data_IF_842443228614
#
_entry.id   IF_842443228614
#
_cell.length_a   1.000
_cell.length_b   1.000
_cell.length_c   1.000
_cell.angle_alpha   90.00
_cell.angle_beta   90.00
_cell.angle_gamma   90.00
#
_symmetry.space_group_name_H-M   'P 1'
#
loop_
_entity.id
_entity.type
_entity.pdbx_description
1 polymer ?
#
# COMPACT_ATOMS: atom_id res chain seq x y z
N UNK A 1 12.31 -3.89 14.49
CA UNK A 1 13.66 -4.69 14.90
C UNK A 1 14.21 -4.83 13.30
N UNK A 2 15.74 -4.40 13.42
CA UNK A 2 16.10 -5.04 12.20
C UNK A 2 17.00 -5.97 11.87
N UNK A 3 16.39 -7.13 11.29
CA UNK A 3 17.32 -8.38 11.22
C UNK A 3 18.67 -8.13 10.36
N UNK A 4 18.47 -7.79 9.49
CA UNK A 4 19.14 -7.37 8.47
C UNK A 4 19.36 -5.90 8.50
N UNK A 5 21.04 -5.80 8.21
CA UNK A 5 21.27 -3.96 7.80
C UNK A 5 22.52 -3.89 6.37
N UNK A 6 21.85 -2.60 5.77
CA UNK A 6 23.17 -2.11 5.07
C UNK A 6 24.33 -2.05 5.74
N UNK A 7 25.40 -3.11 4.78
CA UNK A 7 26.61 -2.60 5.25
C UNK A 7 27.31 -1.64 4.27
N UNK A 8 27.88 -0.54 4.55
CA UNK A 8 28.41 0.24 3.74
C UNK A 8 29.79 0.00 3.05
N UNK A 9 30.56 -0.96 3.90
CA UNK A 9 32.17 -1.57 3.59
C UNK A 9 31.77 -2.68 2.81
N UNK A 10 30.57 -3.56 2.70
CA UNK A 10 30.40 -4.43 1.65
C UNK A 10 29.55 -4.27 0.97
N UNK A 11 28.60 -3.03 0.81
CA UNK A 11 27.76 -2.74 -0.12
C UNK A 11 26.50 -3.49 -0.08
N UNK A 12 25.95 -4.46 0.77
CA UNK A 12 24.97 -4.96 0.89
C UNK A 12 24.51 -4.85 2.21
N UNK A 13 23.06 -5.80 1.73
CA UNK A 13 22.37 -5.93 3.50
C UNK A 13 22.58 -7.11 3.67
N UNK A 14 22.96 -7.04 5.03
CA UNK A 14 23.62 -8.24 5.76
C UNK A 14 22.80 -8.80 6.85
N UNK A 15 22.60 -10.30 7.08
CA UNK A 15 22.39 -10.44 9.01
C UNK A 15 23.76 -10.14 9.58
N UNK A 16 23.37 -10.37 11.19
CA UNK A 16 24.64 -10.78 12.14
C UNK A 16 25.40 -11.64 11.23
N UNK A 17 25.08 -12.84 11.37
CA UNK A 17 25.79 -13.96 10.70
C UNK A 17 26.74 -13.86 9.79
N UNK A 18 26.08 -12.75 7.79
CA UNK A 18 27.24 -12.79 7.35
C UNK A 18 28.29 -11.92 7.90
N UNK A 19 27.54 -10.86 8.58
CA UNK A 19 29.08 -10.04 8.79
C UNK A 19 30.24 -10.65 9.69
N UNK A 20 30.04 -11.49 10.46
CA UNK A 20 30.81 -11.98 11.18
C UNK A 20 31.54 -13.25 10.78
N UNK A 21 31.06 -13.56 9.58
CA UNK A 21 31.73 -14.57 8.83
C UNK A 21 32.41 -13.76 7.89
N UNK A 22 32.02 -12.61 7.69
CA UNK A 22 32.34 -11.91 6.73
C UNK A 22 34.35 -11.41 7.51
N UNK A 23 34.54 -10.98 8.46
CA UNK A 23 34.92 -10.49 9.84
C UNK A 23 35.89 -11.64 9.89
N UNK A 24 35.63 -13.39 9.54
CA UNK A 24 36.45 -13.93 9.92
C UNK A 24 36.42 -14.65 11.64
N UNK A 25 34.97 -14.79 11.81
CA UNK A 25 35.16 -15.04 12.95
C UNK A 25 34.64 -16.48 13.02
N UNK A 26 34.93 -17.38 13.62
CA UNK A 26 34.48 -19.12 13.12
C UNK A 26 33.00 -19.43 13.62
N UNK A 27 32.29 -19.50 12.09
CA UNK A 27 30.98 -20.05 12.11
C UNK A 27 30.68 -21.15 12.61
N UNK A 28 31.67 -21.95 13.26
CA UNK A 28 31.26 -23.34 14.29
C UNK A 28 30.79 -22.76 15.93
N UNK A 29 31.08 -21.53 16.59
CA UNK A 29 30.48 -21.17 17.61
C UNK A 29 29.24 -20.58 17.29
N UNK A 30 28.35 -21.07 18.51
CA UNK A 30 26.80 -20.40 17.89
C UNK A 30 27.15 -18.84 18.24
N UNK A 31 25.80 -18.43 17.66
CA UNK A 31 25.70 -16.69 17.44
C UNK A 31 26.26 -15.87 18.43
N UNK A 32 25.47 -16.19 19.54
CA UNK A 32 25.58 -15.26 21.23
C UNK A 32 27.21 -15.42 21.69
N UNK A 33 27.47 -16.29 21.41
CA UNK A 33 29.22 -16.93 21.84
C UNK A 33 29.90 -15.66 20.85
N UNK A 34 29.86 -15.95 19.29
CA UNK A 34 30.40 -14.72 18.81
C UNK A 34 30.18 -13.34 18.61
N UNK A 35 28.92 -12.94 19.48
CA UNK A 35 28.82 -11.19 19.57
C UNK A 35 29.22 -11.10 20.80
N UNK A 36 29.61 -12.56 21.97
CA UNK A 36 29.83 -12.24 23.47
C UNK A 36 31.62 -11.40 23.35
N UNK A 37 32.13 -12.36 22.13
CA UNK A 37 33.48 -12.46 22.06
C UNK A 37 34.43 -11.24 21.30
N UNK A 38 33.29 -10.36 20.97
CA UNK A 38 33.68 -9.19 19.66
C UNK A 38 34.05 -8.07 20.99
N UNK A 39 35.63 -7.46 20.57
CA UNK A 39 35.80 -6.21 21.17
C UNK A 39 34.92 -5.21 21.23
N UNK A 40 34.97 -4.16 22.01
CA UNK A 40 34.63 -2.97 21.85
C UNK A 40 35.37 -1.88 20.97
N UNK A 41 36.07 -2.68 20.28
CA UNK A 41 36.72 -1.84 18.80
C UNK A 41 35.86 -2.23 17.28
N UNK A 42 35.74 -3.76 17.52
CA UNK A 42 35.21 -4.28 16.69
C UNK A 42 32.90 -3.87 16.74
N UNK A 43 32.74 -3.87 17.47
CA UNK A 43 31.27 -3.33 17.93
C UNK A 43 30.96 -2.01 17.32
N UNK A 44 32.19 -0.83 17.70
CA UNK A 44 32.87 -0.10 17.14
C UNK A 44 32.46 0.51 15.38
N UNK A 45 33.45 -0.77 14.83
CA UNK A 45 33.62 -0.50 13.23
C UNK A 45 32.15 -0.83 12.85
N UNK A 46 31.16 -1.96 13.50
CA UNK A 46 30.59 -2.88 13.01
C UNK A 46 29.38 -1.28 13.33
N UNK A 47 29.15 -0.69 14.48
CA UNK A 47 28.12 0.33 14.57
C UNK A 47 28.17 1.41 13.44
N UNK A 48 29.55 1.75 13.28
CA UNK A 48 29.87 2.69 12.07
C UNK A 48 29.69 2.46 10.56
N UNK A 49 29.66 1.03 10.70
CA UNK A 49 29.48 0.50 8.58
C UNK A 49 28.17 0.49 8.58
N UNK A 50 27.54 0.13 9.94
CA UNK A 50 26.27 -0.49 9.51
C UNK A 50 24.96 0.89 9.13
N UNK A 51 24.14 0.64 8.17
CA UNK A 51 22.98 2.07 8.40
C UNK A 51 21.67 1.03 8.17
N UNK A 52 20.64 1.72 8.34
CA UNK A 52 19.35 0.72 8.38
C UNK A 52 18.92 0.60 6.60
N UNK A 53 18.44 -0.40 6.21
CA UNK A 53 18.05 -0.49 4.96
C UNK A 53 17.26 -0.06 4.26
N UNK A 54 16.23 0.56 5.18
CA UNK A 54 15.19 1.25 4.82
C UNK A 54 15.52 3.14 4.57
N UNK A 55 15.42 3.85 6.22
CA UNK A 55 15.36 4.93 6.10
C UNK A 55 17.12 5.72 6.46
N UNK A 56 17.87 4.82 6.12
CA UNK A 56 19.13 5.39 6.08
C UNK A 56 19.62 5.66 7.28
N UNK A 57 19.25 5.18 8.65
CA UNK A 57 19.29 5.69 10.20
C UNK A 57 20.68 5.17 10.06
N UNK A 58 21.84 5.88 10.67
CA UNK A 58 23.33 5.18 10.88
C UNK A 58 23.54 4.54 12.17
N UNK A 59 24.14 3.80 13.09
CA UNK A 59 24.49 3.09 14.13
C UNK A 59 23.64 1.83 14.80
N UNK A 60 24.17 1.50 14.01
CA UNK A 60 23.13 -0.08 14.44
C UNK A 60 23.82 -1.13 15.48
N UNK A 61 23.19 -1.09 16.69
CA UNK A 61 24.03 -1.83 17.65
C UNK A 61 23.48 -3.27 17.32
N UNK A 62 24.40 -4.38 18.17
CA UNK A 62 23.97 -5.77 17.82
C UNK A 62 23.45 -5.98 19.27
N UNK A 63 22.27 -6.85 18.96
CA UNK A 63 21.44 -7.54 20.01
C UNK A 63 21.53 -9.07 20.24
N UNK A 64 22.08 -9.20 21.41
CA UNK A 64 21.97 -10.88 21.37
C UNK A 64 20.42 -11.60 21.13
N UNK A 65 20.59 -12.38 20.24
CA UNK A 65 19.63 -13.66 20.56
C UNK A 65 18.92 -14.15 22.33
N UNK A 66 17.62 -14.17 22.22
CA UNK A 66 17.10 -14.53 23.35
C UNK A 66 16.12 -15.79 23.13
N UNK A 67 15.34 -16.30 24.09
CA UNK A 67 15.03 -17.54 23.63
C UNK A 67 13.62 -17.72 22.74
N UNK A 68 13.12 -16.36 23.14
CA UNK A 68 11.94 -16.30 21.84
C UNK A 68 12.10 -15.22 20.98
N UNK A 69 13.71 -14.67 20.70
CA UNK A 69 13.82 -13.82 19.90
C UNK A 69 15.27 -14.36 19.08
N UNK A 70 15.41 -14.11 17.84
CA UNK A 70 16.73 -13.99 17.52
C UNK A 70 18.23 -12.92 17.34
N UNK A 71 18.90 -12.90 17.30
CA UNK A 71 19.97 -11.73 17.08
C UNK A 71 19.63 -10.84 16.11
N UNK A 72 19.55 -9.69 16.49
CA UNK A 72 19.24 -8.57 15.71
C UNK A 72 19.92 -7.08 16.12
N UNK A 73 19.86 -6.08 14.43
CA UNK A 73 20.63 -4.45 15.02
C UNK A 73 19.01 -3.85 15.56
N UNK A 74 19.64 -3.34 16.56
CA UNK A 74 19.26 -1.89 17.49
C UNK A 74 19.51 -0.49 16.97
N UNK A 75 19.05 0.40 15.92
CA UNK A 75 18.89 1.89 15.63
C UNK A 75 18.74 2.40 17.15
N UNK A 76 19.46 3.68 17.81
CA UNK A 76 18.66 4.11 18.54
C UNK A 76 17.59 5.19 17.90
N UNK A 77 17.65 5.69 16.79
CA UNK A 77 16.24 6.20 15.85
C UNK A 77 16.01 5.78 14.45
N UNK A 78 14.73 5.65 14.04
CA UNK A 78 14.46 5.81 13.07
C UNK A 78 13.38 6.81 12.23
N UNK A 79 13.42 7.13 11.50
CA UNK A 79 12.62 8.06 10.63
C UNK A 79 11.28 8.28 10.55
N UNK A 80 10.11 8.70 10.61
CA UNK A 80 9.04 8.52 10.87
C UNK A 80 8.39 7.46 9.71
N UNK A 81 8.60 7.40 8.55
CA UNK A 81 7.95 6.74 7.60
C UNK A 81 8.55 5.23 7.71
N UNK A 82 9.69 4.98 8.68
CA UNK A 82 10.72 3.71 8.74
C UNK A 82 9.78 2.44 8.83
N UNK A 83 9.46 1.11 8.35
CA UNK A 83 8.93 0.25 8.64
C UNK A 83 9.81 -0.46 10.55
N UNK A 84 10.83 -0.23 10.44
CA UNK A 84 11.38 -0.40 11.82
C UNK A 84 11.26 0.75 12.72
N UNK A 85 11.06 1.56 12.48
CA UNK A 85 10.37 3.06 13.31
C UNK A 85 9.19 1.77 14.36
N UNK A 86 9.26 1.55 15.77
CA UNK A 86 7.96 1.04 16.72
C UNK A 86 8.07 2.40 17.33
N UNK A 87 8.03 3.35 17.58
CA UNK A 87 7.67 4.77 18.23
C UNK A 87 5.60 4.51 18.36
N UNK A 88 4.96 4.65 19.77
CA UNK A 88 4.12 4.38 19.92
C UNK A 88 3.39 5.47 19.16
N UNK A 89 3.56 6.71 18.93
CA UNK A 89 3.24 7.86 18.28
C UNK A 89 3.29 7.62 16.47
N UNK A 90 3.88 6.60 15.70
CA UNK A 90 4.37 6.03 14.58
C UNK A 90 2.89 4.77 14.34
N UNK A 91 1.83 6.18 13.51
CA UNK A 91 0.92 5.66 13.00
C UNK A 91 0.88 5.64 11.37
N UNK A 92 2.18 5.80 11.00
CA UNK A 92 2.09 5.90 9.24
C UNK A 92 2.18 4.27 8.89
N UNK A 93 2.26 4.65 7.53
CA UNK A 93 1.86 3.85 6.54
C UNK A 93 2.94 3.09 6.42
N UNK A 94 2.96 1.46 6.81
CA UNK A 94 4.24 0.63 6.55
C UNK A 94 3.84 -0.40 5.54
N UNK A 95 4.89 -0.77 5.12
CA UNK A 95 5.12 -1.70 3.61
C UNK A 95 5.35 -3.11 4.53
N UNK A 96 4.88 -4.19 4.69
CA UNK A 96 5.03 -6.06 4.74
C UNK A 96 6.44 -5.87 4.28
N UNK A 97 7.23 -6.16 5.36
CA UNK A 97 8.50 -7.44 5.28
C UNK A 97 7.91 -8.39 5.23
N UNK A 98 8.79 -9.38 4.08
CA UNK A 98 8.37 -10.55 3.68
C UNK A 98 9.61 -11.72 4.01
N UNK A 99 9.22 -12.81 4.60
CA UNK A 99 10.88 -13.35 4.10
C UNK A 99 10.63 -14.32 3.47
N UNK A 100 11.71 -14.18 2.23
CA UNK A 100 11.80 -15.32 1.11
C UNK A 100 12.14 -16.86 1.62
N UNK A 101 12.76 -16.67 3.14
CA UNK A 101 13.52 -17.80 3.42
C UNK A 101 12.92 -18.62 4.30
N UNK A 102 11.49 -18.37 4.62
CA UNK A 102 10.51 -19.46 5.23
C UNK A 102 10.07 -20.56 4.97
N UNK A 103 11.08 -21.45 4.72
CA UNK A 103 9.82 -22.96 4.39
C UNK A 103 8.63 -23.08 5.03
N UNK A 104 7.52 -22.03 4.98
CA UNK A 104 6.31 -22.67 5.83
C UNK A 104 5.88 -22.84 4.58
N UNK A 105 5.44 -22.46 2.97
CA UNK A 105 4.85 -23.20 2.36
C UNK A 105 5.11 -23.19 0.92
N UNK A 106 4.13 -23.76 -0.22
CA UNK A 106 4.93 -24.07 -1.28
C UNK A 106 5.40 -23.05 -2.71
N UNK A 107 4.35 -21.73 -2.65
CA UNK A 107 4.77 -20.16 -2.73
C UNK A 107 6.05 -20.27 -2.68
N UNK A 108 6.23 -20.30 -1.22
CA UNK A 108 7.71 -19.47 -0.72
C UNK A 108 9.01 -20.35 -0.80
N UNK A 109 8.73 -21.57 -0.94
CA UNK A 109 9.54 -22.72 -1.66
C UNK A 109 10.22 -22.36 -3.35
N UNK A 110 8.98 -22.00 -3.97
CA UNK A 110 8.99 -21.50 -5.61
C UNK A 110 9.82 -20.32 -5.58
N UNK A 111 8.96 -19.52 -4.90
CA UNK A 111 9.59 -17.95 -5.35
C UNK A 111 11.40 -17.56 -4.15
N UNK A 112 11.22 -19.10 -3.45
CA UNK A 112 12.73 -18.70 -2.88
C UNK A 112 13.89 -19.44 -3.94
N UNK A 113 13.51 -20.53 -4.56
CA UNK A 113 14.28 -20.92 -5.95
C UNK A 113 14.64 -19.59 -6.55
N UNK A 114 13.19 -19.06 -7.36
CA UNK A 114 13.72 -18.04 -8.12
C UNK A 114 14.72 -16.86 -7.63
N UNK A 115 14.08 -16.87 -6.21
CA UNK A 115 15.24 -15.56 -6.06
C UNK A 115 16.93 -16.17 -5.93
N UNK A 116 16.95 -17.47 -5.25
CA UNK A 116 18.57 -17.86 -5.37
C UNK A 116 19.01 -17.65 -7.10
N UNK A 117 18.21 -18.50 -7.87
CA UNK A 117 18.39 -18.27 -9.48
C UNK A 117 19.02 -16.71 -10.10
N UNK A 118 17.72 -16.10 -9.56
CA UNK A 118 18.33 -14.42 -9.74
C UNK A 118 19.41 -14.11 -8.86
N UNK A 119 19.46 -14.17 -7.90
CA UNK A 119 21.74 -13.96 -7.27
C UNK A 119 22.46 -14.64 -7.99
N UNK A 120 22.37 -15.92 -8.50
CA UNK A 120 23.35 -16.51 -9.35
C UNK A 120 23.53 -16.05 -10.26
N UNK A 121 22.35 -15.54 -11.13
CA UNK A 121 22.45 -15.19 -12.42
C UNK A 121 22.86 -13.47 -12.46
N UNK A 122 22.67 -12.91 -11.28
CA UNK A 122 23.40 -11.62 -11.12
C UNK A 122 22.46 -10.75 -11.77
N UNK A 123 21.06 -10.87 -11.63
CA UNK A 123 19.68 -9.79 -11.78
C UNK A 123 19.39 -9.59 -10.53
N UNK A 124 19.23 -10.17 -9.64
CA UNK A 124 18.77 -10.06 -8.22
C UNK A 124 20.22 -9.61 -7.60
N UNK A 125 20.33 -9.00 -6.29
CA UNK A 125 21.82 -8.78 -5.69
C UNK A 125 20.33 -8.12 -4.06
N UNK A 126 21.01 -8.31 -3.27
CA UNK A 126 21.13 -7.53 -1.97
C UNK A 126 20.99 -6.27 -2.16
N UNK A 127 22.14 -5.59 -2.86
CA UNK A 127 21.82 -4.10 -3.02
C UNK A 127 21.14 -3.66 -3.19
N UNK A 128 20.79 -4.46 -4.66
CA UNK A 128 19.22 -3.84 -5.30
C UNK A 128 17.80 -3.97 -4.01
N UNK A 129 17.68 -5.38 -3.21
CA UNK A 129 16.58 -4.93 -2.71
C UNK A 129 16.76 -4.07 -1.48
N UNK A 130 17.87 -3.63 -1.47
CA UNK A 130 18.06 -1.99 -0.14
C UNK A 130 17.72 -0.98 -1.10
N UNK A 131 18.07 -0.58 -2.08
CA UNK A 131 17.66 0.22 -3.42
C UNK A 131 16.29 0.03 -3.40
N UNK A 132 15.30 -0.69 -3.63
CA UNK A 132 14.31 -0.81 -3.79
C UNK A 132 13.35 -0.40 -2.45
N UNK A 133 13.89 -0.98 -1.59
CA UNK A 133 13.31 -0.13 0.39
C UNK A 133 13.30 1.05 0.09
N UNK A 134 14.85 1.47 -0.38
CA UNK A 134 14.99 3.32 -0.34
C UNK A 134 14.09 4.05 -1.13
N UNK A 135 13.84 3.54 -2.54
CA UNK A 135 13.15 3.95 -3.37
C UNK A 135 11.63 4.43 -2.49
N UNK A 136 10.95 3.05 -2.15
CA UNK A 136 9.60 2.97 -1.34
C UNK A 136 9.43 4.37 -0.23
N UNK A 137 10.95 4.58 0.22
CA UNK A 137 10.52 5.22 2.05
C UNK A 137 10.77 6.47 1.47
N UNK A 138 11.72 7.14 0.00
CA UNK A 138 11.77 8.17 -0.42
C UNK A 138 10.74 8.67 -1.04
N UNK A 139 9.88 7.72 -1.70
CA UNK A 139 8.48 8.39 -2.10
C UNK A 139 7.57 8.60 -1.12
N UNK A 140 7.72 7.88 -0.01
CA UNK A 140 6.78 8.38 1.38
C UNK A 140 6.71 9.37 1.52
N UNK A 141 8.22 9.82 1.84
CA UNK A 141 9.05 11.20 2.21
C UNK A 141 8.43 12.08 1.47
N UNK A 142 8.47 12.21 -0.10
CA UNK A 142 8.14 13.29 -0.95
C UNK A 142 6.79 13.33 -0.66
N UNK A 143 5.69 12.26 -0.74
CA UNK A 143 4.36 12.28 -1.04
C UNK A 143 3.49 12.62 0.19
N UNK A 144 4.30 13.22 1.75
CA UNK A 144 3.49 12.80 2.64
C UNK A 144 2.50 14.55 2.69
N UNK A 145 1.27 14.04 3.57
CA UNK A 145 0.27 15.36 3.95
C UNK A 145 -0.31 14.77 5.38
N UNK A 146 -0.82 15.80 5.71
CA UNK A 146 -1.80 15.65 7.42
C UNK A 146 -2.72 15.07 7.24
N UNK A 147 -3.32 13.87 7.68
CA UNK A 147 -4.69 13.21 7.72
C UNK A 147 -5.94 14.36 7.86
N UNK A 148 -6.96 14.86 7.37
CA UNK A 148 -7.67 15.77 6.81
C UNK A 148 -8.61 15.04 6.75
N UNK A 149 -9.22 13.45 6.59
CA UNK A 149 -10.14 13.07 6.00
C UNK A 149 -10.90 12.42 7.18
N UNK A 150 -12.49 12.77 7.45
CA UNK A 150 -13.10 12.33 8.48
C UNK A 150 -13.96 11.42 7.56
N UNK A 151 -14.91 10.06 8.65
CA UNK A 151 -15.52 9.62 8.63
C UNK A 151 -17.01 9.44 7.81
N UNK A 152 -17.50 10.87 7.95
CA UNK A 152 -18.77 11.68 7.17
C UNK A 152 -17.85 12.13 5.71
N UNK A 153 -16.81 12.38 5.37
CA UNK A 153 -16.39 12.51 4.06
C UNK A 153 -16.92 11.08 3.29
N UNK A 154 -16.44 10.04 4.01
CA UNK A 154 -15.95 8.95 3.43
C UNK A 154 -17.62 8.20 3.11
N UNK A 155 -18.38 8.31 4.04
CA UNK A 155 -19.95 8.34 3.87
C UNK A 155 -20.37 8.73 2.64
N UNK A 156 -20.18 10.47 2.23
CA UNK A 156 -20.86 11.13 1.67
C UNK A 156 -20.07 10.81 0.10
N UNK A 157 -18.86 10.38 -0.23
CA UNK A 157 -18.10 9.70 -1.43
C UNK A 157 -19.32 8.39 -1.91
N UNK A 158 -19.52 7.54 -0.44
CA UNK A 158 -20.03 6.11 -0.89
C UNK A 158 -21.30 7.05 -1.50
N UNK A 159 -22.12 7.83 -1.05
CA UNK A 159 -23.26 8.41 -1.72
C UNK A 159 -23.22 8.70 -3.12
N UNK A 160 -21.89 9.86 -3.07
CA UNK A 160 -22.00 10.12 -4.70
C UNK A 160 -21.77 8.78 -5.43
N UNK A 161 -21.27 7.78 -5.21
CA UNK A 161 -20.55 6.72 -5.93
C UNK A 161 -21.82 5.78 -5.99
N UNK A 162 -23.17 5.91 -5.46
CA UNK A 162 -24.03 5.41 -5.94
C UNK A 162 -24.89 6.21 -6.31
N UNK A 163 -24.59 7.42 -6.34
CA UNK A 163 -26.09 7.96 -7.67
C UNK A 163 -25.39 8.04 -9.30
N UNK A 164 -23.81 7.26 -9.18
CA UNK A 164 -23.49 7.36 -11.13
C UNK A 164 -24.88 6.80 -11.85
N UNK A 165 -25.31 5.97 -11.40
CA UNK A 165 -26.00 5.02 -12.24
C UNK A 165 -27.78 5.91 -12.28
N UNK A 166 -28.30 6.88 -11.45
CA UNK A 166 -29.30 7.51 -11.15
C UNK A 166 -28.65 9.10 -11.90
N UNK A 167 -27.30 9.49 -12.08
CA UNK A 167 -27.28 10.56 -12.98
C UNK A 167 -26.75 10.57 -14.49
N UNK A 168 -27.21 9.08 -14.99
CA UNK A 168 -27.29 8.90 -16.07
C UNK A 168 -28.40 8.33 -17.02
N UNK A 169 -29.32 8.51 -15.86
CA UNK A 169 -31.22 8.55 -16.61
C UNK A 169 -31.67 9.96 -16.76
N UNK A 170 -32.66 9.76 -18.13
CA UNK A 170 -33.07 11.02 -18.79
C UNK A 170 -33.55 11.57 -17.67
N UNK A 171 -34.27 11.21 -17.10
CA UNK A 171 -35.09 11.78 -15.61
C UNK A 171 -34.66 13.37 -15.17
N UNK A 172 -33.17 12.67 -14.62
CA UNK A 172 -32.79 13.57 -14.04
C UNK A 172 -31.69 14.88 -14.70
N UNK A 173 -31.81 14.61 -16.20
CA UNK A 173 -32.25 16.21 -16.88
C UNK A 173 -32.86 16.93 -17.68
N UNK A 174 -33.90 16.65 -16.94
CA UNK A 174 -34.93 17.41 -16.92
C UNK A 174 -35.47 18.61 -15.86
N UNK A 175 -34.65 19.93 -16.90
CA UNK A 175 -34.45 20.72 -15.56
C UNK A 175 -36.14 21.40 -14.93
N UNK A 176 -36.20 21.31 -13.93
CA UNK A 176 -37.55 21.89 -12.86
C UNK A 176 -38.15 23.13 -13.85
N UNK A 177 -39.15 22.95 -13.26
CA UNK A 177 -40.22 24.31 -13.71
C UNK A 177 -41.07 24.21 -12.85
N UNK A 178 -41.33 25.10 -12.18
CA UNK A 178 -42.34 24.98 -11.22
C UNK A 178 -44.15 24.86 -12.11
N UNK A 179 -44.27 24.66 -13.09
CA UNK A 179 -45.21 24.29 -13.26
C UNK A 179 -45.86 23.33 -13.58
N UNK A 180 -44.89 22.03 -13.10
CA UNK A 180 -44.81 20.86 -13.66
C UNK A 180 -45.10 20.14 -12.10
N UNK A 181 -45.22 21.04 -10.80
CA UNK A 181 -45.74 20.87 -9.50
C UNK A 181 -47.57 21.12 -9.85
N UNK A 182 -48.11 21.26 -10.53
CA UNK A 182 -49.75 21.01 -10.98
C UNK A 182 -49.86 20.01 -10.82
N UNK A 183 -49.10 18.93 -11.55
CA UNK A 183 -49.50 17.71 -11.69
C UNK A 183 -49.80 16.97 -10.28
N UNK A 184 -51.36 15.98 -10.18
CA UNK A 184 -52.04 15.30 -9.15
C UNK A 184 -51.11 14.80 -8.13
N UNK A 185 -49.56 14.03 -8.62
CA UNK A 185 -48.86 13.53 -7.95
C UNK A 185 -47.35 13.61 -7.94
N UNK A 186 -47.29 15.34 -8.06
CA UNK A 186 -46.04 15.50 -8.31
C UNK A 186 -45.22 14.89 -7.11
N UNK A 187 -43.64 14.47 -7.48
CA UNK A 187 -43.02 13.81 -6.63
C UNK A 187 -41.75 14.93 -6.22
N UNK A 188 -41.99 15.80 -5.28
CA UNK A 188 -40.99 16.94 -4.84
C UNK A 188 -39.47 16.57 -4.75
N UNK A 189 -39.78 14.58 -3.81
CA UNK A 189 -38.35 14.52 -3.59
C UNK A 189 -37.25 13.98 -4.62
N UNK A 190 -38.35 13.29 -5.31
CA UNK A 190 -37.77 12.88 -6.95
C UNK A 190 -37.11 14.22 -8.20
N UNK A 191 -38.12 15.33 -7.97
CA UNK A 191 -37.44 16.79 -8.14
C UNK A 191 -36.83 16.81 -7.49
N UNK A 192 -36.20 16.95 -5.87
CA UNK A 192 -34.76 17.44 -5.25
C UNK A 192 -33.75 16.90 -5.37
N UNK A 193 -33.81 15.26 -5.81
CA UNK A 193 -32.63 14.56 -6.27
C UNK A 193 -32.85 15.04 -7.66
N UNK A 194 -33.21 15.11 -8.41
CA UNK A 194 -32.80 15.29 -9.65
C UNK A 194 -32.19 16.69 -10.20
N UNK A 195 -32.18 17.70 -9.26
CA UNK A 195 -31.87 18.75 -8.98
C UNK A 195 -30.21 19.07 -8.35
N UNK A 196 -30.34 17.89 -6.97
CA UNK A 196 -29.14 17.77 -6.82
C UNK A 196 -27.79 16.69 -7.30
N UNK A 197 -28.74 15.83 -8.69
CA UNK A 197 -27.37 15.18 -9.03
C UNK A 197 -27.21 16.28 -10.27
N UNK A 198 -27.89 17.34 -10.76
CA UNK A 198 -27.23 18.34 -11.65
C UNK A 198 -26.55 19.12 -11.04
N UNK A 199 -26.66 19.44 -10.44
CA UNK A 199 -25.98 20.77 -9.03
C UNK A 199 -24.43 19.92 -8.81
N UNK A 200 -24.37 18.59 -8.92
CA UNK A 200 -22.99 18.08 -8.22
C UNK A 200 -22.75 16.94 -9.33
N UNK A 201 -23.02 17.11 -10.89
CA UNK A 201 -22.63 16.05 -11.25
C UNK A 201 -21.48 15.59 -11.38
N UNK A 202 -20.44 17.05 -11.10
CA UNK A 202 -19.11 16.88 -11.31
C UNK A 202 -18.55 16.40 -9.93
N UNK A 203 -19.09 16.55 -8.87
CA UNK A 203 -18.30 15.68 -7.93
C UNK A 203 -18.85 14.23 -7.61
N UNK A 204 -20.12 13.87 -8.44
CA UNK A 204 -20.61 12.79 -9.36
C UNK A 204 -19.06 12.04 -9.75
N UNK A 205 -18.80 12.22 -10.75
CA UNK A 205 -18.29 12.04 -11.61
C UNK A 205 -16.73 11.82 -11.06
N UNK A 206 -16.38 13.24 -10.51
CA UNK A 206 -15.00 12.67 -9.33
C UNK A 206 -15.01 11.37 -8.48
N UNK A 207 -16.04 11.27 -7.58
CA UNK A 207 -16.44 10.16 -7.17
C UNK A 207 -16.15 8.66 -7.53
N UNK A 208 -16.84 8.76 -8.28
CA UNK A 208 -16.40 7.59 -9.92
C UNK A 208 -15.68 6.86 -10.46
N UNK A 209 -14.48 8.17 -10.58
CA UNK A 209 -13.76 8.25 -11.22
C UNK A 209 -12.72 7.05 -10.59
N UNK A 210 -13.01 5.99 -10.43
CA UNK A 210 -11.94 5.26 -9.88
C UNK A 210 -12.60 3.62 -10.00
N UNK A 211 -12.35 2.51 -10.10
CA UNK A 211 -12.74 1.45 -9.95
C UNK A 211 -12.51 0.62 -8.98
N UNK A 212 -12.17 1.05 -7.97
CA UNK A 212 -11.74 0.65 -6.24
C UNK A 212 -13.64 -0.03 -6.00
N UNK A 213 -13.45 -1.31 -6.01
CA UNK A 213 -14.77 -2.49 -5.28
C UNK A 213 -14.47 -1.86 -3.82
N UNK A 214 -15.63 -1.63 -2.96
CA UNK A 214 -16.31 -1.37 -1.38
C UNK A 214 -16.71 -2.24 -1.37
N UNK A 215 -16.00 -3.67 -0.57
CA UNK A 215 -16.45 -4.58 -0.06
C UNK A 215 -16.87 -4.32 1.43
N UNK A 216 -17.47 -4.77 2.28
CA UNK A 216 -18.11 -4.58 3.67
C UNK A 216 -16.44 -4.74 4.39
N UNK A 217 -15.83 -5.10 4.51
CA UNK A 217 -14.13 -6.07 4.78
C UNK A 217 -13.44 -4.32 4.43
N UNK A 218 -13.21 -3.69 3.05
CA UNK A 218 -12.49 -2.87 2.75
C UNK A 218 -13.19 -1.45 3.42
N UNK A 219 -14.87 -1.41 3.59
CA UNK A 219 -14.91 -0.30 3.96
C UNK A 219 -14.86 -0.15 5.88
N UNK A 220 -14.70 -1.45 6.29
CA UNK A 220 -14.59 -1.60 8.01
C UNK A 220 -13.42 -1.27 8.06
N UNK A 221 -12.34 -1.81 7.34
CA UNK A 221 -11.14 -1.46 7.32
C UNK A 221 -10.55 -0.04 7.19
N UNK A 222 -11.19 0.89 6.34
CA UNK A 222 -11.11 1.97 5.56
C UNK A 222 -11.24 2.96 6.99
N UNK A 223 -12.90 2.99 7.78
CA UNK A 223 -13.01 3.46 8.50
C UNK A 223 -11.80 3.66 9.76
N UNK A 224 -11.38 2.33 10.33
CA UNK A 224 -10.53 1.96 11.37
C UNK A 224 -9.16 3.12 11.33
N UNK A 225 -8.87 2.81 9.66
CA UNK A 225 -7.79 3.44 9.04
C UNK A 225 -7.86 4.61 9.40
N UNK A 226 -9.06 5.51 8.72
CA UNK A 226 -9.48 7.13 8.85
C UNK A 226 -8.94 7.43 10.76
N UNK A 227 -9.71 6.45 11.33
CA UNK A 227 -10.23 6.95 13.05
C UNK A 227 -9.09 7.05 13.69
N UNK A 228 -8.21 5.98 13.59
CA UNK A 228 -6.45 5.45 13.84
C UNK A 228 -5.49 6.88 13.52
N UNK A 229 -5.32 7.44 12.03
CA UNK A 229 -4.52 8.35 11.89
C UNK A 229 -4.70 9.28 11.17
N UNK A 230 -5.86 9.84 12.02
CA UNK A 230 -6.56 10.99 12.50
C UNK A 230 -5.46 12.34 12.94
N UNK A 231 -5.00 13.22 12.13
CA UNK A 231 -4.37 14.37 12.40
C UNK A 231 -2.70 13.44 11.85
N UNK A 232 -2.61 12.77 12.02
CA UNK A 232 -0.92 12.04 11.77
C UNK A 232 -0.32 12.18 10.67
N UNK A 233 0.81 12.28 10.49
CA UNK A 233 1.56 12.32 8.68
C UNK A 233 1.21 10.87 8.09
N UNK A 234 0.43 10.68 6.68
CA UNK A 234 0.38 10.01 5.90
C UNK A 234 0.98 9.98 4.85
N UNK A 235 1.48 8.97 3.94
CA UNK A 235 1.63 9.21 2.26
C UNK A 235 0.73 8.81 1.61
N UNK A 236 0.74 9.99 0.57
CA UNK A 236 -0.26 9.55 -0.49
C UNK A 236 0.26 8.72 -1.93
N UNK A 237 -0.78 7.29 -1.15
CA UNK A 237 -0.51 5.95 -2.04
C UNK A 237 -0.42 6.53 -3.58
N UNK A 238 -1.79 6.80 -4.26
CA UNK A 238 -1.61 7.24 -5.43
C UNK A 238 -0.51 7.26 -6.40
N UNK A 239 0.76 7.76 -5.65
CA UNK A 239 1.66 7.72 -6.38
C UNK A 239 2.17 6.70 -6.54
N UNK A 240 2.19 5.73 -6.23
CA UNK A 240 2.57 4.00 -6.46
C UNK A 240 1.38 3.75 -7.09
N UNK A 241 0.47 4.44 -7.90
CA UNK A 241 -0.41 3.45 -8.54
C UNK A 241 0.02 2.49 -9.87
N UNK A 242 0.66 3.18 -10.54
CA UNK A 242 1.35 2.33 -11.88
C UNK A 242 2.20 0.98 -10.91
N UNK A 243 3.10 1.27 -10.27
CA UNK A 243 4.01 0.45 -9.84
C UNK A 243 2.87 -0.38 -8.78
N UNK A 244 1.81 -0.36 -8.11
CA UNK A 244 1.14 -1.49 -7.29
C UNK A 244 0.11 -2.25 -8.59
N UNK A 245 -0.65 -1.51 -10.03
CA UNK A 245 -1.39 -1.89 -10.97
C UNK A 245 -0.15 -3.26 -11.22
N UNK A 246 0.71 -2.76 -11.83
CA UNK A 246 1.63 -3.54 -13.15
C UNK A 246 1.94 -4.70 -11.77
N UNK A 247 2.49 -4.53 -10.60
CA UNK A 247 2.89 -5.37 -9.48
C UNK A 247 1.60 -6.80 -9.33
N UNK A 248 0.12 -5.83 -9.56
CA UNK A 248 -0.78 -7.23 -9.16
C UNK A 248 -0.83 -8.13 -10.97
N UNK A 249 -0.40 -7.14 -12.00
CA UNK A 249 -0.92 -7.80 -12.93
C UNK A 249 0.51 -8.77 -13.03
N UNK A 250 1.47 -8.56 -13.06
CA UNK A 250 2.73 -9.38 -12.90
C UNK A 250 2.56 -10.70 -11.47
N UNK A 251 1.88 -10.68 -10.62
CA UNK A 251 1.21 -11.35 -9.54
C UNK A 251 0.70 -12.63 -10.37
N UNK A 252 -0.16 -11.77 -10.78
CA UNK A 252 -1.17 -11.90 -11.50
C UNK A 252 -0.58 -13.61 -12.45
N UNK A 253 0.60 -12.89 -13.59
CA UNK A 253 0.96 -13.58 -14.40
C UNK A 253 1.80 -15.04 -13.54
N UNK A 254 2.66 -14.55 -12.49
CA UNK A 254 3.04 -15.69 -12.05
C UNK A 254 3.06 -16.53 -11.31
N UNK A 255 1.60 -16.44 -10.79
CA UNK A 255 0.98 -17.62 -10.02
C UNK A 255 0.53 -18.72 -11.04
N UNK A 256 -0.46 -17.79 -12.29
CA UNK A 256 -1.06 -18.63 -13.43
C UNK A 256 0.12 -19.30 -13.80
N UNK A 257 1.33 -19.17 -14.51
CA UNK A 257 2.03 -19.88 -15.20
C UNK A 257 3.05 -20.88 -14.35
N UNK A 258 3.12 -20.50 -13.25
CA UNK A 258 4.36 -21.47 -12.12
C UNK A 258 3.06 -22.18 -10.96
N UNK A 259 1.52 -22.61 -11.60
CA UNK A 259 1.12 -22.65 -10.83
C UNK A 259 0.64 -22.63 -9.11
N UNK A 260 0.77 -21.75 -8.82
CA UNK A 260 1.04 -20.90 -7.33
C UNK A 260 -0.24 -21.19 -6.37
N UNK A 261 -0.89 -21.90 -5.93
CA UNK A 261 -2.36 -22.38 -5.87
C UNK A 261 -2.29 -22.19 -4.29
N UNK A 262 -3.67 -22.24 -3.91
CA UNK A 262 -3.86 -22.33 -2.67
C UNK A 262 -4.24 -23.43 -2.39
N UNK A 263 -3.67 -24.49 -1.60
CA UNK A 263 -3.86 -26.01 -1.21
C UNK A 263 -5.21 -26.71 -1.13
N UNK A 264 -5.82 -25.25 -0.56
CA UNK A 264 -7.40 -26.09 0.43
C UNK A 264 -8.56 -25.32 -1.01
N UNK A 265 -8.20 -24.07 -1.50
CA UNK A 265 -9.29 -23.75 -2.35
C UNK A 265 -8.87 -23.68 -3.95
N UNK A 266 -7.72 -24.38 -4.12
CA UNK A 266 -7.24 -24.32 -5.66
C UNK A 266 -7.42 -23.11 -6.47
N UNK A 267 -7.67 -21.95 -5.62
CA UNK A 267 -7.21 -20.81 -6.36
C UNK A 267 -5.89 -20.26 -6.19
N UNK A 268 -5.58 -19.47 -7.46
CA UNK A 268 -4.60 -18.88 -7.56
C UNK A 268 -3.83 -17.88 -6.68
N UNK A 269 -2.40 -17.85 -5.98
CA UNK A 269 -2.52 -17.19 -4.95
C UNK A 269 -1.52 -15.62 -4.96
N UNK A 270 -2.62 -14.81 -5.78
CA UNK A 270 -2.34 -13.47 -6.73
C UNK A 270 -1.99 -12.70 -5.64
N UNK A 271 -2.64 -12.45 -4.98
CA UNK A 271 -2.42 -11.70 -3.29
C UNK A 271 -1.75 -12.27 -2.23
N UNK A 272 -0.58 -13.18 -2.57
CA UNK A 272 0.30 -13.95 -1.41
C UNK A 272 1.35 -12.81 -1.62
N UNK A 273 1.40 -12.46 -0.44
CA UNK A 273 2.84 -11.25 0.01
C UNK A 273 4.15 -11.53 -0.67
N UNK A 274 4.50 -13.29 -0.37
CA UNK A 274 5.69 -13.38 -1.46
C UNK A 274 6.09 -13.30 -2.95
N UNK A 275 4.76 -13.20 -3.26
CA UNK A 275 4.09 -13.13 -4.89
C UNK A 275 4.61 -11.77 -5.36
N UNK A 276 3.54 -10.88 -4.38
CA UNK A 276 3.28 -9.54 -4.75
C UNK A 276 5.05 -8.88 -4.55
N UNK A 277 5.67 -9.20 -3.00
CA UNK A 277 7.05 -8.99 -3.44
C UNK A 277 8.33 -9.16 -3.97
N UNK A 278 8.04 -10.37 -4.61
CA UNK A 278 9.07 -10.96 -5.42
C UNK A 278 8.50 -10.37 -6.91
N UNK A 279 7.79 -9.78 -7.52
CA UNK A 279 7.13 -9.29 -8.74
C UNK A 279 7.34 -7.42 -8.44
N UNK A 280 7.20 -7.12 -7.09
CA UNK A 280 7.70 -5.95 -7.12
C UNK A 280 8.96 -6.02 -7.17
N UNK A 281 9.88 -6.39 -7.05
CA UNK A 281 11.33 -6.72 -6.98
C UNK A 281 11.63 -6.72 -8.57
N UNK A 282 10.83 -7.64 -9.10
CA UNK A 282 11.52 -7.96 -10.86
C UNK A 282 11.34 -6.65 -11.51
N UNK A 283 10.22 -6.03 -11.33
CA UNK A 283 9.08 -4.81 -11.95
C UNK A 283 10.61 -3.55 -11.38
N UNK A 284 10.90 -3.57 -10.16
CA UNK A 284 11.82 -2.69 -9.81
C UNK A 284 13.03 -2.35 -10.67
N UNK A 285 13.80 -3.86 -10.64
CA UNK A 285 14.71 -3.88 -11.29
C UNK A 285 15.08 -3.33 -12.88
N UNK A 286 13.52 -3.41 -13.53
CA UNK A 286 13.27 -2.97 -15.07
C UNK A 286 12.49 -1.73 -15.35
N UNK A 287 12.34 -0.67 -14.06
CA UNK A 287 11.98 0.37 -13.77
C UNK A 287 10.54 0.36 -14.28
N UNK A 288 9.73 -0.75 -13.72
CA UNK A 288 8.51 -1.26 -13.49
C UNK A 288 7.58 -1.57 -15.07
N UNK A 289 8.85 -1.67 -15.96
CA UNK A 289 8.12 -2.27 -17.47
C UNK A 289 7.89 -3.52 -17.03
N UNK A 290 6.57 -4.60 -17.61
CA UNK A 290 5.79 -5.31 -17.31
C UNK A 290 6.57 -6.30 -18.09
N UNK A 291 6.60 -5.90 -19.43
CA UNK A 291 7.71 -6.73 -20.33
C UNK A 291 8.55 -7.31 -20.15
N UNK A 292 9.33 -6.26 -19.94
CA UNK A 292 10.75 -6.31 -19.46
C UNK A 292 10.92 -7.36 -18.22
N UNK A 293 10.23 -7.33 -17.10
CA UNK A 293 9.80 -7.98 -15.76
C UNK A 293 9.34 -9.43 -16.08
N UNK A 294 8.83 -9.75 -17.13
CA UNK A 294 8.61 -10.89 -17.77
C UNK A 294 9.43 -11.68 -18.34
N UNK A 295 9.88 -10.99 -19.01
CA UNK A 295 11.55 -11.65 -19.63
C UNK A 295 12.64 -11.86 -19.00
N UNK A 296 12.69 -11.12 -17.87
CA UNK A 296 13.88 -11.74 -16.48
C UNK A 296 13.15 -12.79 -15.96
N UNK A 297 11.48 -12.90 -15.80
CA UNK A 297 10.88 -14.23 -14.84
C UNK A 297 11.17 -15.51 -15.57
N UNK A 298 11.04 -15.02 -17.38
CA UNK A 298 11.46 -16.45 -18.27
C UNK A 298 13.07 -17.24 -17.84
N UNK A 299 13.47 -15.79 -17.97
CA UNK A 299 14.91 -16.02 -17.83
C UNK A 299 15.76 -17.09 -16.54
N UNK A 300 15.07 -16.70 -15.35
CA UNK A 300 15.08 -16.89 -13.82
C UNK A 300 14.29 -18.78 -14.53
N UNK A 301 13.11 -18.82 -14.81
CA UNK A 301 12.51 -20.24 -14.86
C UNK A 301 13.70 -21.03 -15.73
N UNK A 302 13.99 -20.57 -16.65
CA UNK A 302 14.56 -21.43 -17.48
C UNK A 302 16.32 -21.62 -17.37
N UNK A 303 16.83 -20.96 -15.96
CA UNK A 303 18.17 -21.16 -15.07
C UNK A 303 18.10 -22.45 -14.60
N UNK A 304 19.54 -23.05 -14.51
CA UNK A 304 19.36 -24.32 -13.90
C UNK A 304 19.80 -24.42 -12.44
N UNK A 305 18.84 -25.34 -11.74
CA UNK A 305 18.65 -25.32 -9.81
C UNK A 305 19.86 -24.18 -9.52
N UNK A 306 19.78 -23.48 -8.17
CA UNK A 306 20.85 -22.59 -7.86
C UNK A 306 21.77 -24.09 -7.04
N UNK A 307 22.44 -23.51 -7.31
CA UNK A 307 23.75 -24.31 -6.33
C UNK A 307 23.79 -23.94 -5.37
N UNK A 308 23.54 -22.80 -4.28
CA UNK A 308 22.82 -22.39 -3.25
C UNK A 308 22.09 -21.78 -2.94
N UNK A 309 21.06 -22.62 -2.86
CA UNK A 309 19.39 -22.43 -2.70
C UNK A 309 19.48 -21.62 -1.18
N UNK A 310 20.28 -21.40 -0.01
CA UNK A 310 20.05 -20.03 0.93
C UNK A 310 20.71 -18.58 0.35
N UNK A 311 21.09 -18.71 -0.46
CA UNK A 311 21.13 -17.18 -1.34
C UNK A 311 19.82 -16.82 -1.04
N UNK A 312 18.62 -17.71 -1.59
CA UNK A 312 17.47 -16.96 -1.52
C UNK A 312 16.95 -16.65 -0.21
N UNK A 313 17.51 -16.76 1.16
CA UNK A 313 16.73 -16.83 2.17
C UNK A 313 17.08 -15.28 2.26
N UNK A 314 16.18 -14.21 1.80
CA UNK A 314 16.64 -12.46 1.52
C UNK A 314 14.73 -12.29 2.21
N UNK A 315 15.05 -10.82 3.55
CA UNK A 315 14.00 -10.38 3.46
C UNK A 315 13.55 -9.22 1.80
N UNK A 316 12.19 -9.71 1.44
CA UNK A 316 11.60 -9.14 0.97
C UNK A 316 11.07 -7.99 1.47
N UNK A 317 10.47 -6.92 0.18
CA UNK A 317 9.22 -6.29 0.83
C UNK A 317 8.06 -5.91 -0.26
N UNK A 318 6.73 -6.22 1.06
CA UNK A 318 5.67 -5.84 -0.28
C UNK A 318 5.23 -4.73 0.28
N UNK A 319 5.40 -3.45 -0.74
CA UNK A 319 5.15 -2.12 -0.47
C UNK A 319 3.88 -1.42 -0.54
N UNK A 320 2.92 -2.36 -0.89
CA UNK A 320 1.83 -2.70 -1.26
C UNK A 320 0.64 -3.24 -0.51
N UNK A 321 0.72 -3.04 0.86
CA UNK A 321 0.52 -3.21 1.99
C UNK A 321 -0.89 -2.26 2.16
N UNK A 322 -2.22 -2.55 2.43
CA UNK A 322 -3.33 -1.42 2.56
C UNK A 322 -3.74 -0.30 1.11
N UNK A 323 -2.94 -0.84 0.41
CA UNK A 323 -2.83 0.38 -0.88
C UNK A 323 -3.99 0.24 -1.07
N UNK A 324 -5.13 -0.12 -1.50
CA UNK A 324 -6.29 -0.18 -2.08
C UNK A 324 -7.71 0.38 -0.88
N UNK A 325 -7.00 0.37 0.53
CA UNK A 325 -7.85 1.62 1.44
C UNK A 325 -7.19 2.60 1.51
N UNK A 326 -6.07 2.95 0.87
CA UNK A 326 -5.16 4.36 1.15
C UNK A 326 -5.36 4.66 0.14
N UNK A 327 -5.77 4.27 -1.21
CA UNK A 327 -5.91 4.73 -2.48
C UNK A 327 -7.91 5.10 -2.46
N UNK A 328 -8.61 4.25 -2.02
CA UNK A 328 -9.95 5.07 -1.54
C UNK A 328 -10.05 6.62 -0.76
N UNK A 329 -8.84 6.26 0.70
CA UNK A 329 -8.68 7.41 1.77
C UNK A 329 -8.16 8.77 0.68
N UNK A 330 -7.21 8.43 -0.57
CA UNK A 330 -7.29 10.14 -1.22
C UNK A 330 -8.10 10.25 -1.93
N UNK A 331 -9.11 9.52 -2.82
CA UNK A 331 -10.11 9.40 -3.80
C UNK A 331 -11.15 10.60 -2.92
N UNK A 332 -11.56 9.86 -1.51
CA UNK A 332 -12.50 10.59 -0.32
C UNK A 332 -11.75 12.14 -0.38
N UNK A 333 -10.72 12.46 0.04
CA UNK A 333 -9.84 13.74 0.85
C UNK A 333 -10.55 14.25 -1.13
N UNK A 334 -9.90 14.03 -2.30
CA UNK A 334 -9.75 14.65 -3.51
C UNK A 334 -11.66 15.07 -3.51
N UNK A 335 -12.75 14.64 -3.08
CA UNK A 335 -13.89 14.62 -2.99
C UNK A 335 -14.37 15.59 -1.86
N UNK A 336 -13.67 15.86 -1.15
CA UNK A 336 -14.06 16.26 0.06
C UNK A 336 -13.46 17.55 -0.20
N UNK A 337 -12.32 17.78 -0.39
CA UNK A 337 -11.96 18.70 -1.17
C UNK A 337 -12.55 19.90 -1.86
N UNK A 338 -13.44 18.83 -3.03
CA UNK A 338 -14.15 19.50 -4.22
C UNK A 338 -15.71 20.04 -3.80
N UNK A 339 -15.63 19.66 -2.29
CA UNK A 339 -17.39 19.48 -1.95
C UNK A 339 -17.21 20.65 -1.17
N UNK A 340 -18.05 21.83 -1.62
CA UNK A 340 -18.26 22.88 -1.04
C UNK A 340 -19.32 22.84 0.23
N UNK A 341 -20.86 22.32 -0.33
CA UNK A 341 -21.57 22.29 0.62
C UNK A 341 -21.84 21.13 1.96
N UNK A 342 -20.74 21.05 2.45
CA UNK A 342 -20.40 19.61 3.55
C UNK A 342 -21.60 18.28 3.17
N UNK A 343 -21.27 17.46 3.79
CA UNK A 343 -21.66 16.06 3.79
C UNK A 343 -22.86 15.33 4.02
N UNK A 344 -23.84 16.23 3.85
CA UNK A 344 -25.10 15.82 4.93
C UNK A 344 -26.25 15.90 3.66
N UNK A 345 -25.76 14.74 2.73
CA UNK A 345 -27.19 14.67 1.59
C UNK A 345 -28.44 14.75 1.91
N UNK A 346 -29.33 14.00 3.21
CA UNK A 346 -30.43 14.06 3.60
C UNK A 346 -30.45 16.01 4.03
N UNK A 347 -29.93 16.58 4.66
CA UNK A 347 -29.93 18.75 4.86
C UNK A 347 -29.80 18.56 3.39
N UNK A 348 -29.52 18.60 2.54
CA UNK A 348 -29.45 18.61 0.88
C UNK A 348 -30.75 18.55 -0.08
N UNK A 349 -31.27 17.39 0.29
CA UNK A 349 -32.67 17.14 -0.24
C UNK A 349 -33.50 17.86 0.54
N UNK A 350 -33.38 18.08 1.51
CA UNK A 350 -34.63 19.03 2.25
C UNK A 350 -34.62 20.45 2.04
N UNK A 351 -33.36 20.71 1.74
CA UNK A 351 -33.02 22.60 1.40
C UNK A 351 -33.38 22.62 0.11
N UNK A 352 -33.46 21.97 -0.95
CA UNK A 352 -33.43 21.62 -1.94
C UNK A 352 -35.02 21.53 -2.34
N UNK A 353 -35.89 20.44 -1.72
CA UNK A 353 -36.95 20.05 -2.19
C UNK A 353 -37.73 21.76 -0.93
N UNK A 354 -37.66 22.22 -0.24
CA UNK A 354 -38.05 23.76 0.44
C UNK A 354 -37.80 24.71 -0.68
N UNK A 355 -36.58 25.27 -1.48
CA UNK A 355 -36.24 25.59 -2.57
C UNK A 355 -37.08 25.65 -3.57
N UNK A 356 -37.75 24.26 -4.11
CA UNK A 356 -38.82 24.35 -5.22
C UNK A 356 -40.04 24.86 -4.76
N UNK A 357 -40.58 24.37 -3.77
CA UNK A 357 -42.18 24.67 -3.17
C UNK A 357 -41.78 25.89 -2.92
N UNK A 358 -40.76 26.68 -2.46
CA UNK A 358 -40.99 28.35 -2.49
C UNK A 358 -40.49 28.69 -3.96
N UNK A 359 -40.19 28.33 -4.83
CA UNK A 359 -40.26 28.65 -6.67
C UNK A 359 -41.63 28.55 -6.87
N UNK A 360 -42.36 27.07 -6.91
CA UNK A 360 -43.91 27.04 -6.73
C UNK A 360 -44.90 28.00 -6.85
N UNK A 361 -44.98 28.39 -4.89
CA UNK A 361 -45.67 29.52 -4.54
C UNK A 361 -45.21 30.84 -5.27
N UNK A 362 -43.89 30.86 -5.38
CA UNK A 362 -43.74 32.47 -6.37
C UNK A 362 -44.37 32.53 -7.57
N UNK A 363 -43.83 31.48 -8.34
CA UNK A 363 -44.50 30.85 -9.77
C UNK A 363 -46.32 31.22 -9.74
N UNK A 364 -47.41 30.46 -8.65
CA UNK A 364 -48.49 30.26 -8.85
C UNK A 364 -48.92 31.96 -7.90
N UNK A 365 -48.41 32.53 -7.62
CA UNK A 365 -48.64 34.09 -6.95
C UNK A 365 -48.51 34.96 -8.10
N UNK A 366 -47.97 34.83 -9.15
CA UNK A 366 -47.37 35.38 -10.54
C UNK A 366 -48.49 35.36 -11.69
N UNK A 367 -49.12 33.74 -11.25
CA UNK A 367 -49.66 33.52 -12.80
C UNK A 367 -51.53 32.93 -12.25
N UNK A 368 -51.55 33.85 -10.84
CA UNK A 368 -53.11 33.91 -10.67
C UNK A 368 -53.73 34.85 -10.94
#
# INVERSE_FOLDING_TARGET
MAITVFSQRFKRELDIEQILSLRGHDCRLDINSRIKNLSNEEKGEIYNDVICPICRSQGGKIVLASTSKQAHFRFDTHNYFCDYNNSKDNKSQKGKLVDFGSERSHETKIIRELVAKGIEQKIISQHLISEMRKYFYDTKIHNQHKMDVSVDALKWWIKLKSLKRLSLTTIHHIKFNPIYAQLPNFNWKLAAESLFIQENINLIEIANNCDWEITQKIYDKTIRTIQNTQGSIVFDVTKLQIPYQNTITLAQFIANNLSIKDSKKGNYLISSDIVLAFSALLLYIVDWDIKAAILKLIKLVESPAPTDINSGNVIGLNPFYDFEVWAIIAKVREVSNSSTNGFDYKAHIEAIETRLKNEYELWKSLHK
#
